data_IF_527175510807
#
_entry.id   IF_527175510807
#
_cell.length_a   1.000
_cell.length_b   1.000
_cell.length_c   1.000
_cell.angle_alpha   90.00
_cell.angle_beta   90.00
_cell.angle_gamma   90.00
#
_symmetry.space_group_name_H-M   'P 1'
#
loop_
_entity.id
_entity.type
_entity.pdbx_description
1 polymer ?
#
# COMPACT_ATOMS: atom_id res chain seq x y z
N UNK A 1 0.33 -20.06 11.16
CA UNK A 1 0.36 -20.63 9.73
C UNK A 1 0.25 -19.45 8.79
N UNK A 2 1.10 -19.03 7.70
CA UNK A 2 1.40 -17.86 6.51
C UNK A 2 0.05 -18.49 5.92
N UNK A 3 -1.38 -18.49 6.06
CA UNK A 3 -2.04 -19.00 5.21
C UNK A 3 -3.37 -17.59 4.89
N UNK A 4 -4.16 -17.81 3.63
CA UNK A 4 -4.92 -16.71 3.22
C UNK A 4 -6.35 -17.53 2.77
N UNK A 5 -7.40 -17.59 3.47
CA UNK A 5 -8.12 -18.36 3.08
C UNK A 5 -8.47 -20.21 3.12
N UNK A 6 -7.19 -20.52 4.14
CA UNK A 6 -6.56 -21.77 4.13
C UNK A 6 -5.90 -22.54 3.01
N UNK A 7 -5.44 -21.29 2.70
CA UNK A 7 -4.03 -21.28 1.26
C UNK A 7 -3.04 -20.67 1.58
N UNK A 8 -1.87 -21.43 1.62
CA UNK A 8 0.27 -20.63 1.50
C UNK A 8 -0.06 -19.67 0.30
N UNK A 9 -0.96 -19.49 -0.42
CA UNK A 9 -0.99 -18.43 -1.34
C UNK A 9 -2.02 -17.74 -1.98
N UNK A 10 -2.10 -16.79 -3.01
CA UNK A 10 -3.46 -16.04 -3.30
C UNK A 10 -3.96 -17.10 -4.24
N UNK A 11 -3.31 -17.56 -5.44
CA UNK A 11 -3.70 -18.75 -6.50
C UNK A 11 -4.20 -18.07 -7.64
N UNK A 12 -4.26 -16.71 -7.77
CA UNK A 12 -5.00 -16.58 -8.93
C UNK A 12 -4.53 -15.90 -9.91
N UNK A 13 -3.13 -15.42 -9.63
CA UNK A 13 -1.98 -14.80 -10.39
C UNK A 13 -1.71 -15.95 -11.26
N UNK A 14 -0.89 -15.28 -12.78
CA UNK A 14 -0.31 -16.49 -13.61
C UNK A 14 1.20 -16.95 -13.13
N UNK A 15 1.99 -16.30 -11.82
CA UNK A 15 3.00 -16.96 -11.32
C UNK A 15 3.19 -17.32 -9.69
N UNK A 16 3.99 -17.92 -9.38
CA UNK A 16 4.61 -18.29 -8.10
C UNK A 16 5.20 -17.08 -7.36
N UNK A 17 5.95 -16.07 -8.14
CA UNK A 17 5.99 -14.89 -7.38
C UNK A 17 4.34 -13.95 -7.16
N UNK A 18 3.62 -14.02 -8.04
CA UNK A 18 2.53 -13.12 -7.75
C UNK A 18 1.45 -13.60 -6.77
N UNK A 19 1.48 -14.48 -6.76
CA UNK A 19 0.93 -15.21 -5.92
C UNK A 19 1.53 -15.49 -4.03
N UNK A 20 2.44 -15.11 -4.18
CA UNK A 20 3.43 -14.97 -2.64
C UNK A 20 2.30 -14.09 -1.51
N UNK A 21 2.38 -14.68 -0.58
CA UNK A 21 1.77 -14.32 0.79
C UNK A 21 3.07 -13.48 1.03
N UNK A 22 3.43 -12.26 1.28
CA UNK A 22 4.78 -11.43 1.48
C UNK A 22 3.79 -10.68 1.98
N UNK A 23 4.63 -10.36 4.00
CA UNK A 23 4.40 -8.84 4.78
C UNK A 23 3.65 -9.77 5.68
N UNK A 24 2.88 -8.11 6.58
CA UNK A 24 2.21 -8.47 7.75
C UNK A 24 0.56 -8.01 7.26
N UNK A 25 -0.51 -7.76 7.32
CA UNK A 25 -1.67 -7.11 7.14
C UNK A 25 -1.61 -5.14 6.82
N UNK A 26 -0.21 -4.86 7.60
CA UNK A 26 -0.06 -3.30 7.20
C UNK A 26 -0.41 -2.62 8.81
N UNK A 27 -1.35 -3.27 9.81
CA UNK A 27 -1.18 -2.99 10.91
C UNK A 27 -0.29 -2.47 11.51
N UNK A 28 1.05 -3.80 11.68
CA UNK A 28 1.92 -3.86 12.65
C UNK A 28 2.97 -4.22 11.25
N UNK A 29 4.64 -3.65 11.82
CA UNK A 29 5.56 -3.97 11.04
C UNK A 29 6.74 -4.84 12.10
N UNK A 30 7.63 -5.30 11.67
CA UNK A 30 8.86 -5.42 12.90
C UNK A 30 9.08 -4.47 12.95
N UNK A 31 10.03 -4.36 14.49
CA UNK A 31 10.72 -3.30 15.09
C UNK A 31 11.59 -2.97 14.62
N UNK A 32 12.24 -1.29 14.78
CA UNK A 32 13.67 -1.28 14.09
C UNK A 32 13.26 -1.03 12.76
N UNK A 33 12.58 0.10 11.97
CA UNK A 33 12.38 0.13 10.58
C UNK A 33 13.61 1.87 10.61
N UNK A 34 13.95 1.56 9.30
CA UNK A 34 15.03 2.37 8.72
C UNK A 34 14.69 2.78 7.89
N UNK A 35 15.25 3.90 6.95
CA UNK A 35 15.24 4.78 6.30
C UNK A 35 15.81 3.67 4.45
N UNK A 36 16.24 1.99 4.78
CA UNK A 36 17.03 1.39 3.70
C UNK A 36 15.52 0.71 4.13
N UNK A 37 15.02 0.48 4.98
CA UNK A 37 13.44 -0.38 4.72
C UNK A 37 12.66 -0.67 3.65
N UNK A 38 12.66 -1.77 3.55
CA UNK A 38 10.72 -1.96 2.43
C UNK A 38 10.44 -2.91 3.36
N UNK A 39 8.95 -2.27 3.08
CA UNK A 39 7.92 -2.98 3.94
C UNK A 39 6.76 -3.25 2.83
N UNK A 40 6.67 -5.18 3.14
CA UNK A 40 5.66 -5.60 2.51
C UNK A 40 4.33 -5.51 3.36
N UNK A 41 3.10 -5.84 2.50
CA UNK A 41 1.67 -5.51 2.92
C UNK A 41 1.34 -6.81 1.89
N UNK A 42 0.32 -7.51 2.53
CA UNK A 42 -0.82 -8.67 1.59
C UNK A 42 -2.21 -7.75 2.11
N UNK A 43 -2.28 -7.44 0.66
CA UNK A 43 -3.80 -5.94 0.44
C UNK A 43 -4.48 -7.03 0.00
N UNK A 44 -5.86 -7.57 1.05
CA UNK A 44 -6.57 -8.39 0.82
C UNK A 44 -7.79 -8.49 -0.21
N UNK A 45 -8.09 -6.78 -0.17
CA UNK A 45 -8.80 -6.34 -1.29
C UNK A 45 -7.98 -6.44 -3.03
N UNK A 46 -6.75 -6.52 -2.82
CA UNK A 46 -6.27 -6.62 -4.39
C UNK A 46 -5.69 -7.68 -4.35
N UNK A 47 -5.99 -9.14 -3.53
CA UNK A 47 -5.03 -10.41 -3.67
C UNK A 47 -3.89 -10.34 -3.85
N UNK A 48 -3.23 -9.37 -3.37
CA UNK A 48 -1.80 -9.29 -4.22
C UNK A 48 -1.00 -9.07 -2.73
N UNK A 49 0.22 -9.14 -2.46
CA UNK A 49 1.45 -8.48 -1.91
C UNK A 49 1.96 -7.12 -2.76
N UNK A 50 2.03 -6.31 -2.04
CA UNK A 50 2.74 -4.59 -2.29
C UNK A 50 4.07 -4.78 -1.23
N UNK A 51 4.70 -3.53 -1.86
CA UNK A 51 5.96 -3.10 -0.82
C UNK A 51 5.92 -1.85 -0.74
N UNK A 52 6.08 -1.47 0.65
CA UNK A 52 6.57 0.11 1.13
C UNK A 52 7.85 0.70 0.97
N UNK A 53 8.31 2.26 0.30
CA UNK A 53 9.66 2.69 0.16
C UNK A 53 9.63 3.68 1.30
N UNK A 54 10.62 4.11 1.84
CA UNK A 54 10.70 5.20 2.56
C UNK A 54 10.52 6.94 1.90
N UNK A 55 10.00 7.82 2.27
CA UNK A 55 9.80 8.51 1.36
C UNK A 55 10.19 10.06 2.34
N UNK A 56 9.64 10.03 3.45
CA UNK A 56 10.42 10.92 4.10
C UNK A 56 9.97 10.99 5.51
N UNK A 57 10.99 11.84 6.36
CA UNK A 57 10.86 11.70 8.03
C UNK A 57 9.67 12.78 8.31
N UNK A 58 8.33 12.19 8.96
CA UNK A 58 7.76 12.85 9.74
C UNK A 58 7.53 12.88 11.17
N UNK A 59 6.27 14.11 11.71
CA UNK A 59 6.71 13.91 13.69
C UNK A 59 4.89 13.97 13.25
N UNK A 60 4.53 12.87 14.27
CA UNK A 60 2.92 12.93 14.68
C UNK A 60 2.48 12.81 15.92
N UNK A 61 1.96 13.84 16.25
CA UNK A 61 1.75 14.01 17.90
C UNK A 61 3.13 14.45 18.46
N UNK A 62 4.42 14.88 17.95
CA UNK A 62 5.46 15.13 18.66
C UNK A 62 6.30 13.55 18.87
N UNK A 63 6.15 12.56 18.02
CA UNK A 63 6.87 11.40 17.81
C UNK A 63 7.57 11.66 16.42
N UNK A 64 8.62 11.07 16.33
CA UNK A 64 9.26 10.83 15.32
C UNK A 64 8.48 9.62 14.17
N UNK A 65 8.66 9.42 13.10
CA UNK A 65 8.01 8.65 12.10
C UNK A 65 9.03 8.59 10.93
N UNK A 66 9.04 7.60 10.40
CA UNK A 66 9.42 7.67 9.06
C UNK A 66 7.92 7.16 8.06
N UNK A 67 7.71 8.21 6.99
CA UNK A 67 6.79 7.91 5.74
C UNK A 67 7.27 6.95 5.32
N UNK A 68 6.37 6.13 4.81
CA UNK A 68 6.32 4.97 3.58
C UNK A 68 5.25 4.99 2.65
N UNK A 69 5.45 4.96 1.32
CA UNK A 69 4.56 5.11 0.57
C UNK A 69 4.76 3.74 -0.76
N UNK A 70 3.40 3.77 -1.32
CA UNK A 70 3.49 2.41 -2.66
C UNK A 70 4.59 3.00 -3.52
N UNK A 71 5.38 2.68 -3.67
CA UNK A 71 6.09 3.29 -5.09
C UNK A 71 5.48 3.46 -6.40
N UNK A 72 5.88 3.84 -7.35
CA UNK A 72 5.67 3.99 -8.16
C UNK A 72 5.54 2.89 -10.08
N UNK A 73 6.04 2.46 -9.27
CA UNK A 73 7.27 1.17 -10.13
C UNK A 73 5.72 -0.03 -9.77
N UNK A 74 5.23 -0.25 -8.87
CA UNK A 74 4.10 -1.06 -9.10
C UNK A 74 2.31 -0.50 -9.43
N UNK A 75 2.68 0.77 -10.14
CA UNK A 75 1.76 0.87 -10.73
C UNK A 75 1.79 1.05 -12.26
N UNK A 76 3.02 0.80 -13.02
CA UNK A 76 3.44 0.78 -14.22
C UNK A 76 3.38 -0.24 -14.81
N UNK A 77 2.60 -0.30 -16.32
CA UNK A 77 2.42 -1.42 -16.94
C UNK A 77 3.66 -2.46 -17.28
N UNK A 78 2.89 -3.65 -17.60
CA UNK A 78 4.11 -4.71 -18.13
C UNK A 78 5.40 -4.08 -19.47
N UNK A 79 5.20 -3.02 -19.99
CA UNK A 79 5.64 -2.95 -20.97
C UNK A 79 7.43 -2.00 -20.55
N UNK A 80 6.42 -1.52 -19.27
CA UNK A 80 7.79 -0.28 -18.64
C UNK A 80 8.38 -1.09 -17.64
N UNK A 81 7.14 -1.86 -17.00
CA UNK A 81 8.09 -2.74 -15.87
C UNK A 81 7.55 -4.38 -15.80
N UNK A 82 8.40 -4.95 -16.40
CA UNK A 82 8.50 -6.42 -16.86
C UNK A 82 7.79 -7.19 -15.46
N UNK A 83 8.16 -7.27 -14.82
CA UNK A 83 7.84 -7.63 -12.72
C UNK A 83 6.21 -7.66 -12.98
N UNK A 84 5.63 -6.83 -13.44
CA UNK A 84 4.42 -6.52 -13.34
C UNK A 84 3.54 -7.05 -14.41
N UNK A 85 4.05 -7.92 -15.36
CA UNK A 85 3.24 -8.85 -16.61
C UNK A 85 2.97 -10.07 -15.44
N UNK A 86 3.39 -10.34 -13.96
CA UNK A 86 3.16 -11.40 -12.91
C UNK A 86 1.53 -11.07 -12.46
N UNK A 87 1.36 -10.13 -12.71
CA UNK A 87 -0.53 -9.27 -12.62
C UNK A 87 -1.26 -9.48 -13.42
N UNK A 88 -0.43 -9.22 -14.86
CA UNK A 88 -1.48 -9.61 -15.61
C UNK A 88 -2.53 -10.85 -16.08
N UNK A 89 -4.09 -10.72 -15.91
CA UNK A 89 -4.63 -12.09 -16.10
C UNK A 89 -5.00 -12.03 -17.70
N UNK A 90 -5.89 -11.86 -17.86
CA UNK A 90 -6.50 -12.14 -19.54
C UNK A 90 -5.73 -11.52 -20.67
N UNK A 91 -5.31 -10.12 -20.04
CA UNK A 91 -4.69 -9.00 -20.89
C UNK A 91 -3.67 -8.32 -20.07
N UNK A 92 -2.91 -7.55 -20.36
CA UNK A 92 -2.17 -6.29 -19.47
C UNK A 92 -2.93 -4.92 -19.25
N UNK A 93 -3.31 -3.98 -18.39
CA UNK A 93 -4.02 -2.82 -18.62
C UNK A 93 -2.98 -2.10 -18.08
N UNK A 94 -3.57 -0.71 -18.89
CA UNK A 94 -2.59 0.53 -18.79
C UNK A 94 -2.42 0.45 -17.31
N UNK A 95 -1.08 1.46 -17.27
CA UNK A 95 -0.19 2.31 -16.03
C UNK A 95 -1.58 2.35 -15.17
N UNK A 96 -1.20 2.10 -13.99
CA UNK A 96 -2.27 2.62 -12.91
C UNK A 96 -3.88 1.93 -12.67
N UNK A 97 -3.60 0.67 -13.47
CA UNK A 97 -5.31 -0.34 -13.41
C UNK A 97 -4.72 -1.75 -13.11
N UNK A 98 -5.00 -2.30 -12.04
CA UNK A 98 -5.26 -3.85 -11.70
C UNK A 98 -6.61 -4.34 -11.82
N UNK A 99 -6.85 -5.56 -12.38
CA UNK A 99 -7.98 -6.13 -12.69
C UNK A 99 -7.90 -6.90 -11.22
N UNK A 100 -8.86 -6.81 -10.52
CA UNK A 100 -9.32 -7.59 -9.20
C UNK A 100 -10.77 -8.29 -9.26
N UNK A 101 -11.19 -8.65 -10.57
CA UNK A 101 -12.65 -9.43 -10.54
C UNK A 101 -11.79 -10.84 -10.84
N UNK A 102 -10.57 -11.32 -11.31
CA UNK A 102 -10.22 -12.63 -11.11
C UNK A 102 -10.37 -12.69 -9.86
N UNK A 103 -9.92 -11.90 -8.49
CA UNK A 103 -10.09 -12.69 -7.19
C UNK A 103 -11.46 -12.55 -6.14
N UNK A 104 -12.11 -11.92 -7.14
CA UNK A 104 -13.63 -12.01 -6.22
C UNK A 104 -14.14 -13.56 -6.53
N UNK A 105 -14.70 -13.92 -5.47
CA UNK A 105 -15.53 -15.19 -4.96
C UNK A 105 -16.85 -14.89 -5.79
N UNK A 106 -16.84 -15.09 -7.04
CA UNK A 106 -18.08 -14.60 -7.65
C UNK A 106 -18.27 -15.87 -8.84
N UNK A 107 -19.59 -16.17 -8.89
CA UNK A 107 -20.09 -17.23 -9.88
C UNK A 107 -19.47 -16.83 -11.55
N UNK A 108 -19.29 -15.51 -12.01
CA UNK A 108 -19.31 -14.64 -13.12
C UNK A 108 -18.24 -14.14 -12.98
N UNK A 109 -17.13 -13.64 -13.69
CA UNK A 109 -16.64 -12.52 -14.06
C UNK A 109 -16.97 -11.37 -14.07
N UNK A 110 -16.10 -10.29 -13.00
CA UNK A 110 -16.58 -9.10 -12.59
C UNK A 110 -15.65 -8.32 -13.55
N UNK A 111 -16.08 -7.51 -14.25
CA UNK A 111 -14.86 -6.34 -15.11
C UNK A 111 -14.68 -5.39 -13.93
N UNK A 112 -14.25 -5.76 -12.75
CA UNK A 112 -13.89 -4.43 -11.88
C UNK A 112 -12.59 -4.80 -11.54
N UNK A 113 -12.17 -3.50 -11.67
CA UNK A 113 -10.54 -2.97 -11.32
C UNK A 113 -10.47 -1.82 -10.64
N UNK A 114 -8.84 -1.99 -9.85
CA UNK A 114 -8.61 -1.15 -8.77
C UNK A 114 -7.25 -0.04 -9.11
N UNK A 115 -7.49 0.92 -9.22
CA UNK A 115 -6.44 2.17 -9.10
C UNK A 115 -6.12 2.80 -7.66
N UNK A 116 -5.90 3.95 -7.85
CA UNK A 116 -5.20 4.82 -6.90
C UNK A 116 -6.36 5.83 -7.46
N UNK A 117 -6.91 6.40 -6.31
CA UNK A 117 -8.29 7.97 -6.79
C UNK A 117 -7.58 8.74 -7.59
N UNK A 118 -8.95 9.21 -9.00
CA UNK A 118 -8.46 9.76 -9.43
C UNK A 118 -7.26 9.69 -10.92
N UNK A 119 -7.11 8.00 -10.99
CA UNK A 119 -6.30 7.25 -11.52
C UNK A 119 -4.39 8.27 -11.11
N UNK A 120 -4.42 8.74 -9.87
CA UNK A 120 -3.39 9.36 -9.44
C UNK A 120 -2.55 7.96 -10.21
N UNK A 121 -0.64 8.55 -10.49
CA UNK A 121 0.11 7.57 -11.26
C UNK A 121 -0.31 6.60 -12.42
N UNK A 122 -1.69 6.65 -12.88
CA UNK A 122 -2.13 6.26 -13.91
C UNK A 122 -1.66 6.53 -15.39
N UNK A 123 -2.02 6.40 -16.51
CA UNK A 123 -2.00 6.28 -17.85
C UNK A 123 -2.68 7.83 -17.87
N UNK A 124 -2.40 8.80 -19.11
CA UNK A 124 -3.21 9.95 -19.04
C UNK A 124 -3.95 9.51 -19.82
N UNK A 125 -4.62 8.24 -20.49
CA UNK A 125 -5.74 7.66 -20.99
C UNK A 125 -6.89 7.43 -20.04
N UNK A 126 -6.84 7.00 -19.39
CA UNK A 126 -7.41 6.93 -17.72
C UNK A 126 -8.46 8.34 -18.00
N UNK A 127 -7.89 9.36 -17.63
CA UNK A 127 -8.50 10.50 -17.26
C UNK A 127 -9.00 11.49 -18.71
N UNK A 128 -9.21 10.77 -19.88
CA UNK A 128 -9.00 11.56 -21.12
C UNK A 128 -10.58 11.66 -21.25
N UNK A 129 -11.84 10.51 -20.78
CA UNK A 129 -12.97 10.50 -21.50
C UNK A 129 -13.55 10.37 -20.06
N UNK A 130 -13.24 11.14 -18.84
CA UNK A 130 -13.77 11.22 -17.89
C UNK A 130 -13.52 12.40 -17.15
N UNK A 131 -14.64 13.44 -17.18
CA UNK A 131 -14.73 14.84 -16.69
C UNK A 131 -14.73 14.83 -14.97
N UNK A 132 -14.18 15.52 -14.59
CA UNK A 132 -14.38 15.90 -13.13
C UNK A 132 -13.10 15.03 -12.53
N UNK A 133 -12.52 14.59 -12.88
CA UNK A 133 -10.92 13.37 -12.17
C UNK A 133 -10.11 15.06 -11.89
N UNK A 134 -8.83 14.98 -10.85
CA UNK A 134 -7.71 15.99 -10.76
C UNK A 134 -6.65 14.95 -9.89
N UNK A 135 -6.04 14.19 -10.54
CA UNK A 135 -5.19 12.90 -9.84
C UNK A 135 -3.97 14.39 -9.26
N UNK A 136 -4.13 14.31 -7.77
CA UNK A 136 -3.11 14.81 -7.36
C UNK A 136 -2.11 13.99 -5.93
N UNK A 137 -1.02 14.18 -5.62
CA UNK A 137 -0.10 13.11 -4.35
C UNK A 137 -0.73 13.22 -3.24
N UNK A 138 -1.35 14.70 -2.87
CA UNK A 138 -1.21 14.94 -1.40
C UNK A 138 -2.98 14.18 -0.87
N UNK A 139 -3.63 14.11 -1.99
CA UNK A 139 -4.92 13.63 -1.55
C UNK A 139 -5.44 12.05 -2.05
N UNK A 140 -4.27 11.63 -2.97
CA UNK A 140 -4.72 10.45 -3.46
C UNK A 140 -4.06 9.22 -3.45
N UNK A 141 -2.59 10.04 -2.90
CA UNK A 141 -1.23 8.81 -2.65
C UNK A 141 -1.80 8.23 -1.78
N UNK A 142 -1.06 6.51 -1.24
CA UNK A 142 -1.34 6.06 0.41
C UNK A 142 0.10 6.47 0.54
N UNK A 143 -0.20 6.06 2.23
CA UNK A 143 0.89 6.04 2.89
C UNK A 143 0.52 5.74 4.56
N UNK A 144 2.12 5.35 5.42
CA UNK A 144 1.79 5.13 6.26
C UNK A 144 3.28 5.83 7.34
N UNK A 145 3.02 6.57 8.54
CA UNK A 145 3.92 7.13 9.29
C UNK A 145 4.14 6.33 10.12
N UNK A 146 5.30 5.62 10.18
CA UNK A 146 5.83 4.47 11.20
C UNK A 146 6.71 4.87 12.03
N UNK A 147 6.46 4.55 13.48
CA UNK A 147 7.26 5.12 14.40
C UNK A 147 8.81 3.77 14.35
N UNK A 148 10.00 4.28 13.91
CA UNK A 148 10.72 3.35 13.49
C UNK A 148 11.02 1.98 15.09
N UNK A 149 10.81 2.66 16.05
CA UNK A 149 11.75 1.54 17.24
C UNK A 149 10.59 0.15 17.30
N UNK A 150 9.01 0.60 17.36
CA UNK A 150 8.30 -0.06 17.78
C UNK A 150 7.99 -0.82 16.10
N UNK A 151 7.97 -0.10 15.09
CA UNK A 151 7.13 -0.52 13.48
C UNK A 151 5.76 -0.34 14.06
N UNK A 152 5.46 -0.06 14.51
CA UNK A 152 3.51 0.33 14.50
C UNK A 152 3.43 2.28 13.52
N UNK A 153 1.93 1.61 12.63
CA UNK A 153 1.97 3.15 12.08
C UNK A 153 1.24 3.69 12.77
N UNK A 154 1.33 5.20 13.36
CA UNK A 154 0.92 6.43 14.19
C UNK A 154 -0.16 7.10 13.04
N UNK A 155 -0.16 6.76 11.88
CA UNK A 155 -0.69 8.00 10.83
C UNK A 155 -1.35 6.71 9.95
N UNK A 156 -1.86 6.81 9.03
CA UNK A 156 -1.86 6.08 8.14
C UNK A 156 -3.08 6.83 7.04
N UNK A 157 -3.21 6.90 5.54
CA UNK A 157 -4.04 6.90 4.69
C UNK A 157 -4.04 5.99 3.81
N UNK A 158 -4.95 4.77 3.35
CA UNK A 158 -5.01 4.06 2.41
C UNK A 158 -5.89 3.77 1.76
N UNK A 159 -5.73 4.63 -0.02
CA UNK A 159 -6.92 5.04 -0.79
C UNK A 159 -6.54 4.32 -2.06
N UNK A 160 -7.95 4.00 -2.24
CA UNK A 160 -7.50 2.66 -3.82
C UNK A 160 -9.49 3.22 -4.36
N UNK A 161 -9.12 3.40 -5.38
CA UNK A 161 -10.29 3.59 -6.42
C UNK A 161 -11.25 2.34 -6.95
N UNK A 162 -12.60 1.91 -7.39
CA UNK A 162 -13.32 0.91 -7.72
C UNK A 162 -13.59 1.42 -8.68
N UNK A 163 -13.34 0.82 -10.50
CA UNK A 163 -13.45 1.16 -11.41
C UNK A 163 -14.04 0.10 -12.14
N UNK A 164 -15.34 0.26 -13.04
CA UNK A 164 -16.25 -0.81 -13.70
C UNK A 164 -15.40 -0.58 -14.96
N UNK A 165 -14.38 -1.97 -15.92
CA UNK A 165 -14.73 -1.67 -17.65
C UNK A 165 -15.89 -1.63 -17.76
N UNK A 166 -15.88 -0.46 -19.12
CA UNK A 166 -17.17 -0.32 -20.08
C UNK A 166 -16.56 -0.57 -21.12
N UNK A 167 -17.36 -1.61 -21.97
CA UNK A 167 -16.97 -1.74 -23.30
C UNK A 167 -18.06 -2.11 -24.39
N UNK A 168 -18.42 -1.61 -25.11
CA UNK A 168 -19.37 -2.10 -26.13
C UNK A 168 -19.97 -3.35 -26.76
N UNK A 169 -20.94 -4.22 -26.25
CA UNK A 169 -20.84 -5.23 -26.40
C UNK A 169 -22.13 -5.22 -27.94
N UNK A 170 -21.73 -5.87 -28.78
CA UNK A 170 -22.71 -6.68 -29.82
C UNK A 170 -24.10 -6.87 -29.82
N UNK A 171 -24.45 -7.50 -28.99
CA UNK A 171 -25.18 -8.21 -28.23
C UNK A 171 -26.51 -7.13 -27.60
N UNK A 172 -25.83 -6.14 -26.90
CA UNK A 172 -26.64 -5.41 -25.82
C UNK A 172 -26.72 -3.73 -26.19
N UNK A 173 -27.83 -3.64 -26.98
CA UNK A 173 -27.72 -2.38 -27.70
C UNK A 173 -27.60 -1.15 -26.75
N UNK A 174 -28.04 -1.30 -25.25
CA UNK A 174 -27.37 -0.50 -24.26
C UNK A 174 -25.89 0.29 -24.60
N UNK A 175 -25.21 -0.58 -24.71
CA UNK A 175 -23.52 -0.77 -24.81
C UNK A 175 -23.10 -0.61 -26.13
N UNK A 176 -23.85 -1.14 -26.82
CA UNK A 176 -22.87 -1.11 -28.66
C UNK A 176 -22.75 0.45 -28.89
N UNK A 177 -23.24 1.68 -28.49
CA UNK A 177 -22.01 2.79 -29.03
C UNK A 177 -21.44 3.82 -27.88
N UNK A 178 -21.60 2.45 -26.78
CA UNK A 178 -20.24 3.15 -25.41
C UNK A 178 -18.56 2.93 -26.38
N UNK A 179 -17.94 3.64 -25.67
CA UNK A 179 -16.32 3.89 -25.36
C UNK A 179 -16.14 2.97 -24.85
N UNK A 180 -14.61 2.38 -25.13
CA UNK A 180 -14.19 1.29 -23.84
C UNK A 180 -13.37 2.45 -22.82
N UNK A 181 -13.66 2.19 -21.55
CA UNK A 181 -13.25 2.85 -20.62
C UNK A 181 -13.35 2.13 -19.26
N UNK A 182 -12.53 2.52 -17.96
CA UNK A 182 -12.54 2.06 -17.27
C UNK A 182 -13.23 3.50 -16.43
N UNK A 183 -14.71 3.55 -16.01
CA UNK A 183 -15.19 4.20 -15.52
C UNK A 183 -15.18 4.04 -13.71
N UNK A 184 -14.81 5.33 -12.85
CA UNK A 184 -14.71 5.38 -11.67
C UNK A 184 -15.86 5.40 -11.03
N UNK A 185 -16.42 4.44 -10.41
CA UNK A 185 -17.51 4.25 -9.33
C UNK A 185 -17.19 5.07 -8.22
N UNK A 186 -16.27 4.81 -7.40
CA UNK A 186 -16.32 5.42 -6.02
C UNK A 186 -14.85 5.11 -5.76
N UNK A 187 -13.95 5.79 -4.78
CA UNK A 187 -12.72 5.13 -4.16
C UNK A 187 -13.02 5.44 -2.29
N UNK A 188 -12.19 5.06 -1.71
CA UNK A 188 -12.29 4.52 -0.02
C UNK A 188 -10.80 5.57 -0.07
N UNK A 189 -11.31 6.00 0.64
CA UNK A 189 -10.07 6.52 2.32
C UNK A 189 -10.32 5.84 3.76
N UNK A 190 -8.97 4.96 3.27
CA UNK A 190 -8.85 4.42 5.27
C UNK A 190 -7.73 5.17 5.75
N UNK A 191 -8.60 6.17 6.93
CA UNK A 191 -7.44 6.67 7.44
C UNK A 191 -7.21 6.29 8.86
N UNK A 192 -6.30 6.20 9.70
CA UNK A 192 -5.99 5.80 11.09
C UNK A 192 -5.25 7.23 11.67
N UNK A 193 -5.27 7.56 12.63
CA UNK A 193 -4.44 8.69 13.81
C UNK A 193 -4.14 8.23 14.78
N UNK A 194 -3.35 8.31 15.50
CA UNK A 194 -3.09 8.14 17.11
C UNK A 194 -4.02 8.98 17.51
N UNK A 195 -4.46 8.97 18.57
CA UNK A 195 -5.29 10.07 19.89
C UNK A 195 -3.72 10.40 20.54
N UNK A 196 -4.36 11.72 21.33
CA UNK A 196 -3.13 12.74 21.43
C UNK A 196 -2.87 11.24 23.14
N UNK A 197 -3.91 10.60 23.81
CA UNK A 197 -3.66 9.92 25.14
C UNK A 197 -2.50 9.20 24.85
N UNK A 198 -3.01 8.22 24.08
CA UNK A 198 -2.47 6.82 23.37
C UNK A 198 -1.19 7.36 22.85
N UNK A 199 -0.66 8.67 22.17
CA UNK A 199 0.76 8.87 21.89
C UNK A 199 1.41 9.41 23.13
N UNK A 200 1.21 10.35 24.14
CA UNK A 200 1.31 10.71 25.64
C UNK A 200 1.85 9.01 25.86
N UNK A 201 0.97 7.81 26.00
CA UNK A 201 1.36 6.33 26.58
C UNK A 201 2.26 6.08 26.18
N UNK A 202 2.48 6.05 25.01
CA UNK A 202 3.74 5.60 24.18
C UNK A 202 4.85 5.96 24.29
N UNK A 203 4.84 7.77 24.42
CA UNK A 203 6.25 8.35 24.72
C UNK A 203 6.31 8.00 26.00
N UNK A 204 5.80 8.09 27.23
CA UNK A 204 6.25 7.84 28.33
C UNK A 204 6.20 6.69 28.80
N UNK A 205 5.63 5.41 28.41
CA UNK A 205 5.87 3.94 28.70
C UNK A 205 6.81 3.82 27.78
N UNK A 206 7.43 3.89 26.94
CA UNK A 206 8.06 3.25 25.77
C UNK A 206 9.18 3.79 25.50
N UNK A 207 9.00 5.02 24.43
CA UNK A 207 10.28 5.15 23.90
C UNK A 207 11.23 6.10 25.28
N UNK A 208 10.59 7.26 26.28
CA UNK A 208 11.24 7.72 27.02
C UNK A 208 11.99 6.24 28.07
N UNK A 209 11.67 5.60 28.03
CA UNK A 209 12.38 4.30 28.77
C UNK A 209 13.89 3.53 27.76
N UNK A 210 13.35 3.75 26.91
CA UNK A 210 14.22 3.21 25.40
C UNK A 210 15.62 4.24 25.51
N UNK A 211 14.95 5.36 25.78
CA UNK A 211 16.43 6.39 25.35
C UNK A 211 16.98 6.16 26.86
N UNK A 212 16.10 6.11 28.07
CA UNK A 212 17.00 6.47 29.12
C UNK A 212 18.18 5.13 29.41
N UNK A 213 17.04 3.82 29.03
CA UNK A 213 18.25 2.72 29.13
C UNK A 213 19.46 2.52 28.31
N UNK A 214 19.48 3.39 26.91
CA UNK A 214 20.13 3.45 26.08
C UNK A 214 21.62 4.79 26.07
N UNK A 215 21.02 5.38 26.98
CA UNK A 215 21.44 6.49 27.71
C UNK A 215 22.45 5.72 29.04
N UNK A 216 22.10 5.32 29.75
CA UNK A 216 22.73 4.12 30.42
C UNK A 216 23.63 3.94 30.48
N UNK A 217 23.28 2.83 29.12
CA UNK A 217 24.15 1.65 28.62
C UNK A 217 25.73 2.60 28.39
N UNK A 218 25.15 3.43 27.30
CA UNK A 218 26.59 4.50 26.99
C UNK A 218 27.59 4.57 27.75
N UNK A 219 26.59 5.59 28.65
CA UNK A 219 27.52 5.84 30.17
C UNK A 219 28.12 4.81 31.21
N UNK A 220 27.88 3.40 30.96
CA UNK A 220 28.19 2.21 31.60
C UNK A 220 29.97 2.06 30.96
N UNK A 221 29.74 2.09 29.33
CA UNK A 221 30.63 2.00 28.44
C UNK A 221 31.71 2.69 28.65
N UNK A 222 31.17 3.95 28.93
CA UNK A 222 31.83 5.26 28.60
C UNK A 222 33.09 4.79 30.11
N UNK A 223 32.39 5.10 31.39
CA UNK A 223 32.78 5.18 32.71
C UNK A 223 33.69 3.46 32.77
N UNK A 224 33.56 2.19 32.19
CA UNK A 224 34.40 1.10 32.18
C UNK A 224 35.26 1.39 31.24
N UNK A 225 35.23 2.16 30.05
CA UNK A 225 36.55 2.56 29.21
C UNK A 225 37.53 3.39 30.24
N UNK A 226 37.41 4.37 30.80
CA UNK A 226 37.61 5.58 31.65
C UNK A 226 38.19 4.87 32.89
N UNK A 227 38.00 4.00 33.51
CA UNK A 227 38.53 2.69 34.49
C UNK A 227 39.51 1.64 34.59
N UNK A 228 39.84 1.29 33.03
CA UNK A 228 40.49 0.29 32.45
C UNK A 228 41.65 1.70 32.23
N UNK A 229 41.65 2.87 31.92
CA UNK A 229 42.98 3.20 31.38
C UNK A 229 43.75 4.08 32.67
#
# INVERSE_FOLDING_TARGET
TREWKGRPDVGVWNTTYANMLNGSDGTQFPPQQSTDSTLYVFVTQLCRSLYLTYNKHKAVKGIDTLQFTTPKELYLNASINPDNRAFCTKECYPTGILDVGVCQDAPISLPLFVSAPHFYLGDKSLTKNVKGLSPNEKDHGTFLDIEPHLGIPLKSSKRLQINALIEPVKDIEQTQKLHKLFLPVFFINETATIDKSQAQMIKDKVLMPFKVVHGVEIGLVVLGGVLIL
#
